data_IF_097402212043
#
_entry.id   IF_097402212043
#
_cell.length_a   1.000
_cell.length_b   1.000
_cell.length_c   1.000
_cell.angle_alpha   90.00
_cell.angle_beta   90.00
_cell.angle_gamma   90.00
#
_symmetry.space_group_name_H-M   'P 1'
#
loop_
_entity.id
_entity.type
_entity.pdbx_description
1 polymer ?
#
# COMPACT_ATOMS: atom_id res chain seq x y z
N UNK A 1 13.23 5.43 12.62
CA UNK A 1 13.29 6.48 13.22
C UNK A 1 11.86 6.01 14.45
N UNK A 2 12.21 6.05 15.71
CA UNK A 2 11.46 6.02 16.86
C UNK A 2 10.18 7.12 16.72
N UNK A 3 9.16 6.72 17.63
CA UNK A 3 8.45 8.04 17.48
C UNK A 3 8.62 9.59 18.62
N UNK A 4 9.74 9.41 18.92
CA UNK A 4 10.56 10.62 19.53
C UNK A 4 11.19 11.45 18.36
N UNK A 5 12.11 10.69 17.94
CA UNK A 5 12.66 11.49 16.56
C UNK A 5 11.55 11.96 15.65
N UNK A 6 10.70 11.12 15.11
CA UNK A 6 9.48 11.55 14.47
C UNK A 6 8.64 12.83 14.62
N UNK A 7 8.27 12.89 16.19
CA UNK A 7 8.12 14.15 16.83
C UNK A 7 8.74 15.23 16.59
N UNK A 8 10.02 15.09 16.91
CA UNK A 8 11.24 16.66 16.78
C UNK A 8 10.73 16.71 15.47
N UNK A 9 11.16 15.89 14.58
CA UNK A 9 11.20 16.23 12.70
C UNK A 9 10.10 16.82 12.64
N UNK A 10 8.57 16.64 13.02
CA UNK A 10 7.54 17.20 12.59
C UNK A 10 7.37 19.07 12.92
N UNK A 11 7.56 19.11 14.26
CA UNK A 11 8.04 19.74 15.10
C UNK A 11 8.72 21.43 14.55
N UNK A 12 9.97 20.66 13.94
CA UNK A 12 10.62 21.54 13.53
C UNK A 12 10.31 21.93 11.54
N UNK A 13 9.52 20.30 11.11
CA UNK A 13 9.01 21.27 9.84
C UNK A 13 8.10 22.03 9.65
N UNK A 14 7.09 21.98 11.01
CA UNK A 14 6.15 23.19 10.98
C UNK A 14 6.51 24.17 11.81
N UNK A 15 7.51 24.60 12.31
CA UNK A 15 8.63 25.52 12.17
C UNK A 15 8.73 26.02 10.82
N UNK A 16 8.83 25.66 9.54
CA UNK A 16 9.24 26.03 8.48
C UNK A 16 11.07 25.95 8.20
N UNK A 17 11.74 24.82 9.30
CA UNK A 17 12.33 24.40 8.99
C UNK A 17 13.02 23.42 7.65
N UNK A 18 13.80 24.04 6.61
CA UNK A 18 13.70 23.57 5.17
C UNK A 18 14.30 22.03 5.60
N UNK A 19 15.07 21.73 6.02
CA UNK A 19 15.97 20.44 6.44
C UNK A 19 14.64 19.73 6.95
N UNK A 20 14.09 20.01 7.77
CA UNK A 20 13.34 19.05 8.59
C UNK A 20 12.42 18.87 7.09
N UNK A 21 11.57 19.71 6.41
CA UNK A 21 10.61 19.29 5.48
C UNK A 21 11.41 18.40 4.45
N UNK A 22 12.52 18.77 4.10
CA UNK A 22 13.19 17.79 3.04
C UNK A 22 13.48 16.87 3.54
N UNK A 23 13.61 16.10 4.69
CA UNK A 23 13.96 14.63 5.05
C UNK A 23 12.61 14.35 5.91
N UNK A 24 11.61 15.23 5.75
CA UNK A 24 10.03 14.06 5.94
C UNK A 24 9.66 13.79 4.54
N UNK A 25 9.68 14.70 3.11
CA UNK A 25 9.97 14.47 1.92
C UNK A 25 10.95 13.34 1.38
N UNK A 26 12.37 13.01 1.08
CA UNK A 26 12.83 12.00 1.63
C UNK A 26 12.08 10.72 1.97
N UNK A 27 11.61 10.74 3.42
CA UNK A 27 10.82 9.64 4.14
C UNK A 27 9.68 9.10 3.63
N UNK A 28 8.76 9.85 3.14
CA UNK A 28 7.51 9.31 2.47
C UNK A 28 7.13 9.55 0.91
N UNK A 29 8.59 10.07 0.21
CA UNK A 29 8.34 9.78 -1.25
C UNK A 29 8.19 8.00 -1.60
N UNK A 30 9.71 7.49 -1.07
CA UNK A 30 9.53 6.06 -1.70
C UNK A 30 8.65 4.94 -0.95
N UNK A 31 8.21 4.73 0.08
CA UNK A 31 6.72 4.37 0.64
C UNK A 31 5.81 4.24 0.39
N UNK A 32 5.34 5.88 -0.08
CA UNK A 32 4.25 6.44 -0.49
C UNK A 32 4.04 5.95 -1.90
N UNK A 33 5.21 5.99 -2.76
CA UNK A 33 5.45 5.68 -4.23
C UNK A 33 5.30 3.96 -4.47
N UNK A 34 5.53 3.30 -3.40
CA UNK A 34 5.63 1.75 -3.46
C UNK A 34 3.84 1.47 -3.03
N UNK A 35 3.72 2.02 -2.17
CA UNK A 35 1.82 1.77 -1.75
C UNK A 35 0.98 1.88 -3.63
N UNK A 36 1.79 3.07 -4.11
CA UNK A 36 0.52 4.20 -5.39
C UNK A 36 0.53 3.06 -6.98
N UNK A 37 2.21 2.52 -6.53
CA UNK A 37 2.50 1.28 -7.71
C UNK A 37 1.52 0.44 -7.32
N UNK A 38 1.27 -0.39 -6.54
CA UNK A 38 0.33 -1.73 -5.96
C UNK A 38 -1.23 -1.54 -6.38
N UNK A 39 -1.71 0.43 -6.09
CA UNK A 39 -2.91 0.84 -6.34
C UNK A 39 -3.16 1.09 -7.35
N UNK A 40 -2.32 1.88 -8.64
CA UNK A 40 -2.14 2.65 -9.69
C UNK A 40 -2.07 1.42 -10.75
N UNK A 41 -0.99 0.53 -10.68
CA UNK A 41 -0.46 -0.23 -11.80
C UNK A 41 -0.13 0.75 -12.83
N UNK A 42 0.17 1.59 -12.81
CA UNK A 42 0.92 2.66 -13.74
C UNK A 42 1.80 3.80 -13.02
N UNK A 43 2.98 3.84 -13.58
CA UNK A 43 3.94 4.23 -12.81
C UNK A 43 3.79 5.56 -12.85
N UNK A 44 3.54 6.14 -14.05
CA UNK A 44 3.23 7.98 -14.34
C UNK A 44 2.21 8.10 -13.15
N UNK A 45 1.22 7.46 -13.16
CA UNK A 45 0.17 7.71 -12.29
C UNK A 45 0.91 7.54 -10.51
N UNK A 46 1.43 6.82 -9.96
CA UNK A 46 2.08 6.02 -9.04
C UNK A 46 2.82 7.50 -8.94
N UNK A 47 3.71 7.61 -9.69
CA UNK A 47 4.72 8.85 -9.59
C UNK A 47 3.97 10.36 -9.44
N UNK A 48 2.80 10.73 -9.70
CA UNK A 48 2.12 11.53 -9.84
C UNK A 48 1.60 11.56 -8.26
N UNK A 49 0.80 10.59 -8.09
CA UNK A 49 0.15 10.62 -6.85
C UNK A 49 1.23 10.66 -5.29
N UNK A 50 2.38 10.21 -5.54
CA UNK A 50 2.94 9.84 -4.45
C UNK A 50 3.96 11.54 -4.25
N UNK A 51 4.31 12.05 -5.42
CA UNK A 51 4.64 13.44 -5.51
C UNK A 51 3.63 14.05 -5.22
N UNK A 52 2.30 14.28 -5.21
CA UNK A 52 1.00 15.21 -4.41
C UNK A 52 0.66 14.48 -3.43
N UNK A 53 1.33 13.59 -3.02
CA UNK A 53 0.48 13.01 -1.44
C UNK A 53 1.78 13.64 -0.71
N UNK A 54 2.93 13.67 -1.13
CA UNK A 54 3.98 14.31 -0.36
C UNK A 54 4.10 15.79 -0.14
N UNK A 55 3.41 16.49 -1.36
CA UNK A 55 2.88 17.81 -1.38
C UNK A 55 1.99 18.19 -0.08
N UNK A 56 0.66 17.95 -0.67
CA UNK A 56 -0.24 17.84 0.67
C UNK A 56 0.31 17.63 2.03
N UNK A 57 0.72 16.72 2.26
CA UNK A 57 1.46 16.10 3.30
C UNK A 57 1.86 17.58 4.18
N UNK A 58 3.28 17.99 3.15
CA UNK A 58 4.24 19.13 3.75
C UNK A 58 3.34 20.46 3.91
N UNK A 59 2.09 20.86 3.29
CA UNK A 59 1.54 21.73 3.21
C UNK A 59 0.39 21.89 4.54
N UNK A 60 0.18 20.55 4.88
CA UNK A 60 -0.78 20.43 5.94
C UNK A 60 -0.26 20.17 7.36
N UNK A 61 1.04 19.74 7.39
CA UNK A 61 1.77 18.93 8.23
C UNK A 61 1.64 19.71 10.07
N UNK A 62 0.96 20.98 9.85
CA UNK A 62 0.41 21.78 11.20
C UNK A 62 -0.72 21.35 11.49
N UNK A 63 -1.14 20.15 10.82
CA UNK A 63 -2.76 19.38 11.44
C UNK A 63 -2.64 18.07 11.54
N UNK A 64 -1.05 17.17 11.54
CA UNK A 64 -0.61 16.17 11.68
C UNK A 64 -0.87 16.15 13.26
N UNK A 65 -1.67 15.52 14.29
CA UNK A 65 -1.30 15.87 15.29
C UNK A 65 -0.76 14.43 16.26
N UNK A 66 -0.49 13.68 15.61
CA UNK A 66 0.35 12.46 16.06
C UNK A 66 -0.51 11.19 17.08
N UNK A 67 -1.79 11.15 16.23
CA UNK A 67 -2.59 9.63 17.17
C UNK A 67 -1.99 8.75 16.08
N UNK A 68 -1.16 8.76 14.85
CA UNK A 68 -0.61 7.51 13.60
C UNK A 68 0.26 8.12 13.67
N UNK A 69 1.24 7.32 13.16
CA UNK A 69 2.83 7.36 12.37
C UNK A 69 2.49 8.54 11.38
N UNK A 70 3.20 9.38 10.89
CA UNK A 70 3.57 10.25 10.21
C UNK A 70 3.38 9.83 8.81
N UNK A 71 3.85 8.38 8.57
CA UNK A 71 3.65 7.51 7.03
C UNK A 71 2.03 7.28 7.24
N UNK A 72 1.24 6.45 7.90
CA UNK A 72 0.07 6.26 8.11
C UNK A 72 -1.06 7.60 7.82
N UNK A 73 -0.61 8.70 8.81
CA UNK A 73 -1.30 9.90 8.27
C UNK A 73 -1.02 10.67 6.52
N UNK A 74 -0.31 10.52 5.82
CA UNK A 74 0.40 10.47 4.70
C UNK A 74 -0.35 9.16 4.03
N UNK A 75 -0.59 8.61 3.95
CA UNK A 75 -1.40 7.34 2.96
C UNK A 75 -2.59 7.68 3.34
N UNK A 76 -2.97 8.14 4.11
CA UNK A 76 -4.39 8.85 3.84
C UNK A 76 -4.78 9.36 3.07
N UNK A 77 -3.82 10.87 3.22
CA UNK A 77 -3.61 11.33 2.04
C UNK A 77 -3.68 10.75 0.62
N UNK A 78 -2.68 9.73 0.22
CA UNK A 78 -2.47 9.00 -1.43
C UNK A 78 -3.89 8.49 -1.17
N UNK A 79 -4.10 7.81 -0.50
CA UNK A 79 -5.68 7.12 -1.10
C UNK A 79 -6.50 7.63 -1.14
N UNK A 80 -7.17 9.23 -0.53
CA UNK A 80 -8.40 10.08 -1.17
C UNK A 80 -7.51 10.51 -2.41
N UNK A 81 -6.31 10.78 -2.82
CA UNK A 81 -6.14 11.54 -4.11
C UNK A 81 -6.24 10.21 -5.04
N UNK A 82 -5.72 8.54 -4.43
CA UNK A 82 -6.60 7.27 -5.56
C UNK A 82 -7.65 7.36 -5.72
N UNK A 83 -8.34 7.44 -4.58
CA UNK A 83 -9.97 7.17 -4.68
C UNK A 83 -10.75 8.41 -5.84
N UNK A 84 -10.02 9.06 -5.55
CA UNK A 84 -10.45 10.68 -6.56
C UNK A 84 -9.94 10.53 -7.59
N UNK A 85 -8.72 9.93 -8.20
CA UNK A 85 -8.45 9.92 -9.28
C UNK A 85 -9.15 8.53 -10.34
N UNK A 86 -9.29 7.38 -9.53
CA UNK A 86 -9.53 6.44 -9.91
C UNK A 86 -11.44 6.55 -10.38
N UNK A 87 -12.04 7.67 -9.49
CA UNK A 87 -13.37 7.54 -9.32
C UNK A 87 -13.71 8.31 -10.93
N UNK A 88 -12.56 9.33 -11.66
CA UNK A 88 -12.46 10.07 -12.51
C UNK A 88 -12.00 9.23 -13.92
N UNK A 89 -11.04 8.40 -13.92
CA UNK A 89 -10.67 7.24 -14.62
C UNK A 89 -11.48 6.12 -14.66
N UNK A 90 -12.41 6.31 -14.10
CA UNK A 90 -13.52 5.06 -14.62
C UNK A 90 -14.14 4.65 -15.55
N UNK A 91 -13.79 5.55 -16.69
CA UNK A 91 -14.19 5.85 -18.10
C UNK A 91 -13.26 5.54 -18.63
N UNK A 92 -11.94 4.80 -18.55
CA UNK A 92 -10.56 4.77 -18.98
C UNK A 92 -9.72 3.85 -18.40
N UNK A 93 -9.83 2.06 -18.71
CA UNK A 93 -8.81 1.08 -18.17
C UNK A 93 -7.71 0.89 -19.57
N UNK A 94 -6.80 1.62 -18.95
CA UNK A 94 -5.15 1.54 -19.60
C UNK A 94 -4.27 1.49 -18.91
N UNK A 95 -3.40 0.83 -19.18
CA UNK A 95 -1.98 0.48 -18.15
C UNK A 95 -1.92 -0.41 -17.50
N UNK A 96 -1.67 -1.19 -17.69
CA UNK A 96 -0.77 -2.60 -16.45
C UNK A 96 0.93 -2.77 -16.51
N UNK A 97 1.23 -2.30 -15.26
CA UNK A 97 2.35 -2.93 -15.05
C UNK A 97 2.42 -4.11 -14.56
N UNK A 98 3.48 -4.87 -14.96
CA UNK A 98 4.13 -6.18 -14.81
C UNK A 98 4.02 -6.42 -13.48
N UNK A 99 3.97 -7.79 -12.76
CA UNK A 99 3.97 -8.36 -11.29
C UNK A 99 5.19 -7.81 -11.00
N UNK A 100 6.31 -8.04 -11.71
CA UNK A 100 7.80 -7.52 -11.77
C UNK A 100 8.30 -6.35 -11.16
N UNK A 101 7.99 -5.76 -11.91
CA UNK A 101 7.58 -3.92 -12.06
C UNK A 101 6.67 -3.68 -10.58
N UNK A 102 5.91 -4.20 -10.07
CA UNK A 102 5.00 -3.74 -8.84
C UNK A 102 5.86 -3.92 -7.72
N UNK A 103 6.95 -5.23 -8.11
CA UNK A 103 7.34 -5.76 -6.67
C UNK A 103 9.17 -5.38 -6.90
N UNK A 104 9.22 -5.01 -7.86
CA UNK A 104 10.93 -5.11 -8.27
C UNK A 104 11.77 -4.22 -7.24
N UNK A 105 11.34 -3.56 -6.24
CA UNK A 105 11.82 -2.59 -5.14
C UNK A 105 11.76 -3.40 -3.73
N UNK A 106 10.87 -4.11 -3.65
CA UNK A 106 10.83 -5.12 -2.64
C UNK A 106 11.98 -6.13 -2.47
N UNK A 107 12.92 -6.13 -1.15
CA UNK A 107 13.59 -6.92 -1.13
C UNK A 107 13.33 -8.64 -1.15
N UNK A 108 14.40 -8.93 -2.02
CA UNK A 108 14.05 -10.62 -2.51
C UNK A 108 14.26 -11.04 -1.40
N UNK A 109 12.88 -11.10 -0.25
CA UNK A 109 13.31 -12.61 0.67
C UNK A 109 14.16 -13.55 -0.03
N UNK A 110 15.31 -13.54 0.52
CA UNK A 110 16.49 -14.43 -0.11
C UNK A 110 15.82 -16.52 0.59
N UNK A 111 14.89 -16.60 -0.24
CA UNK A 111 15.27 -18.08 -0.61
C UNK A 111 16.23 -18.98 -1.51
N UNK A 112 17.46 -19.01 -0.73
CA UNK A 112 18.07 -19.79 -1.99
C UNK A 112 18.25 -21.03 -1.71
N UNK A 113 17.40 -21.44 -1.51
CA UNK A 113 17.10 -23.07 -1.48
C UNK A 113 16.78 -23.80 -2.36
N UNK A 114 15.94 -23.08 -2.96
CA UNK A 114 15.15 -24.00 -3.97
C UNK A 114 15.34 -23.88 -5.35
N UNK A 115 15.08 -24.77 -6.65
CA UNK A 115 15.29 -24.64 -7.72
C UNK A 115 14.81 -24.11 -8.25
N UNK A 116 14.94 -23.61 -9.85
CA UNK A 116 14.79 -22.57 -10.99
C UNK A 116 13.72 -22.75 -10.65
N UNK A 117 12.52 -23.99 -11.09
CA UNK A 117 11.65 -24.69 -11.38
C UNK A 117 10.58 -24.09 -10.01
N UNK A 118 11.18 -24.40 -8.74
CA UNK A 118 10.44 -24.23 -7.49
C UNK A 118 10.01 -22.42 -7.62
N UNK A 119 11.20 -22.01 -7.88
CA UNK A 119 11.05 -20.39 -7.47
C UNK A 119 10.05 -19.93 -8.86
N UNK A 120 10.23 -20.56 -10.03
CA UNK A 120 9.10 -20.12 -11.12
C UNK A 120 7.76 -20.63 -10.87
N UNK A 121 7.17 -21.35 -9.75
CA UNK A 121 6.13 -21.97 -9.57
C UNK A 121 5.65 -20.87 -8.60
N UNK A 122 6.44 -20.58 -7.82
CA UNK A 122 6.43 -19.95 -6.41
C UNK A 122 5.61 -18.70 -7.33
N UNK A 123 6.64 -18.00 -8.01
CA UNK A 123 6.29 -17.02 -8.66
C UNK A 123 5.05 -16.58 -9.70
N UNK A 124 4.46 -17.70 -10.11
CA UNK A 124 3.35 -17.74 -10.88
C UNK A 124 2.04 -17.84 -9.45
N UNK A 125 2.06 -18.51 -8.71
CA UNK A 125 1.44 -18.82 -7.58
C UNK A 125 0.98 -17.29 -7.13
N UNK A 126 2.41 -16.59 -6.33
CA UNK A 126 2.48 -14.86 -6.35
C UNK A 126 1.50 -14.26 -7.30
N UNK A 127 1.91 -14.53 -8.58
CA UNK A 127 1.53 -13.75 -9.44
C UNK A 127 -0.05 -13.71 -9.53
N UNK A 128 -0.89 -14.87 -9.90
CA UNK A 128 -2.53 -15.24 -9.45
C UNK A 128 -2.56 -14.76 -8.05
N UNK A 129 -2.38 -15.01 -7.10
CA UNK A 129 -2.65 -14.37 -5.81
C UNK A 129 -2.60 -12.62 -6.00
N UNK A 130 -1.77 -12.25 -6.74
CA UNK A 130 -1.56 -10.55 -6.82
C UNK A 130 -2.74 -10.45 -8.01
N UNK A 131 -3.07 -10.88 -9.14
CA UNK A 131 -4.03 -10.52 -10.28
C UNK A 131 -5.45 -11.18 -9.69
N UNK A 132 -5.62 -12.03 -8.52
CA UNK A 132 -6.79 -11.89 -7.57
C UNK A 132 -6.82 -10.84 -6.52
N UNK A 133 -5.90 -10.66 -6.18
CA UNK A 133 -6.13 -9.32 -5.18
C UNK A 133 -6.45 -8.03 -6.05
N UNK A 134 -5.68 -7.68 -7.16
CA UNK A 134 -6.42 -6.46 -8.02
C UNK A 134 -7.98 -6.49 -8.77
N UNK A 135 -7.85 -7.53 -8.49
CA UNK A 135 -9.53 -8.09 -9.08
C UNK A 135 -10.39 -7.97 -8.17
N UNK A 136 -10.03 -7.87 -6.81
CA UNK A 136 -10.95 -7.21 -5.30
C UNK A 136 -11.88 -6.23 -5.77
N UNK A 137 -13.00 -5.74 -5.66
CA UNK A 137 -13.66 -4.31 -5.56
C UNK A 137 -12.61 -3.15 -4.61
N UNK A 138 -12.35 -2.21 -4.91
CA UNK A 138 -11.56 -1.31 -4.56
C UNK A 138 -11.44 -1.18 -2.91
N UNK A 139 -12.69 -0.94 -2.40
CA UNK A 139 -12.59 -1.08 -0.99
C UNK A 139 -12.00 -1.83 -0.51
N UNK A 140 -12.32 -3.32 -1.09
CA UNK A 140 -11.36 -4.72 -0.05
C UNK A 140 -10.53 -4.66 -0.42
N UNK A 141 -9.68 -4.09 -1.94
CA UNK A 141 -8.01 -4.05 -1.89
C UNK A 141 -7.82 -3.21 -1.69
N UNK A 142 -7.62 -1.63 -1.15
CA UNK A 142 -7.15 -1.03 -0.44
C UNK A 142 -7.33 -1.52 1.00
N UNK A 143 -8.52 -1.74 1.73
CA UNK A 143 -8.03 -2.46 2.91
C UNK A 143 -7.34 -3.63 3.02
N UNK A 144 -7.24 -4.57 2.44
CA UNK A 144 -6.77 -5.60 2.72
C UNK A 144 -4.97 -5.25 2.82
N UNK A 145 -4.76 -4.27 1.13
CA UNK A 145 -3.08 -4.34 1.05
C UNK A 145 -2.84 -3.27 2.64
N UNK A 146 -3.22 -2.67 2.90
CA UNK A 146 -3.15 -1.75 4.34
C UNK A 146 -2.85 -2.89 5.28
N UNK A 147 -3.48 -3.69 5.70
CA UNK A 147 -2.99 -5.01 6.22
C UNK A 147 -1.91 -5.88 6.31
N UNK A 148 -1.42 -5.85 4.56
CA UNK A 148 -0.41 -7.12 4.51
C UNK A 148 0.34 -6.40 4.43
N UNK A 149 0.93 -4.74 3.51
CA UNK A 149 1.85 -4.56 3.22
C UNK A 149 2.29 -3.26 4.08
N UNK A 150 1.13 -2.72 4.76
CA UNK A 150 1.71 -1.26 5.84
C UNK A 150 1.49 -2.05 6.98
N UNK A 151 1.18 -3.44 7.36
CA UNK A 151 1.06 -3.70 8.68
C UNK A 151 0.02 -2.99 9.60
N UNK A 152 -0.66 -2.51 9.46
CA UNK A 152 -1.94 -0.91 10.35
C UNK A 152 -2.89 -2.02 10.80
N UNK A 153 -2.57 -1.64 12.11
CA UNK A 153 -4.02 -2.11 12.98
C UNK A 153 -5.46 -1.51 12.56
N UNK A 154 -6.52 -2.40 12.82
CA UNK A 154 -7.66 -2.12 11.84
C UNK A 154 -8.25 -0.89 12.43
N UNK A 155 -8.00 -0.19 14.18
CA UNK A 155 -7.82 1.14 14.07
C UNK A 155 -7.42 2.29 13.01
N UNK A 156 -6.27 1.82 13.12
CA UNK A 156 -5.06 2.63 11.86
C UNK A 156 -5.90 2.96 10.77
N UNK A 157 -6.15 1.73 10.61
CA UNK A 157 -6.78 1.52 8.96
C UNK A 157 -8.57 2.21 8.91
N UNK A 158 -9.37 2.05 10.07
CA UNK A 158 -10.74 2.52 10.34
C UNK A 158 -10.18 4.62 9.96
N UNK A 159 -8.73 4.99 11.12
CA UNK A 159 -8.89 5.99 10.37
C UNK A 159 -8.18 6.91 9.55
N UNK A 160 -7.44 5.96 8.48
CA UNK A 160 -7.00 6.70 7.50
C UNK A 160 -8.03 6.39 6.59
N UNK A 161 -8.80 5.40 5.96
CA UNK A 161 -10.22 5.23 5.11
C UNK A 161 -11.37 5.84 5.68
N UNK A 162 -11.43 6.64 7.00
CA UNK A 162 -12.76 7.22 7.49
C UNK A 162 -13.78 7.00 7.57
N UNK A 163 -13.59 5.00 7.92
CA UNK A 163 -14.61 4.14 8.77
C UNK A 163 -14.71 3.49 9.51
N UNK A 164 -15.50 2.80 10.63
CA UNK A 164 -15.28 2.10 11.98
C UNK A 164 -14.27 0.66 11.65
N UNK A 165 -13.60 0.38 12.56
CA UNK A 165 -13.35 -0.80 13.05
C UNK A 165 -13.82 -2.26 12.21
N UNK A 166 -15.29 -2.30 13.10
CA UNK A 166 -16.02 -3.12 12.12
C UNK A 166 -15.93 -3.09 10.50
N UNK A 167 -16.02 -1.99 9.84
CA UNK A 167 -15.85 -1.78 8.73
C UNK A 167 -14.86 -2.66 8.05
N UNK A 168 -14.01 -2.26 8.70
CA UNK A 168 -12.84 -2.59 8.53
C UNK A 168 -12.11 -4.26 8.62
N UNK A 169 -12.66 -5.08 9.81
CA UNK A 169 -13.12 -5.91 10.05
C UNK A 169 -13.81 -6.95 8.94
N UNK A 170 -14.84 -6.73 8.52
CA UNK A 170 -15.71 -6.77 7.80
C UNK A 170 -14.88 -6.86 6.18
N UNK A 171 -14.51 -6.27 5.87
CA UNK A 171 -13.84 -5.86 4.30
C UNK A 171 -12.82 -6.85 4.16
N UNK A 172 -11.90 -7.08 5.43
CA UNK A 172 -10.75 -7.90 5.21
C UNK A 172 -11.23 -9.44 5.33
N UNK A 173 -12.51 -9.68 6.47
CA UNK A 173 -13.38 -11.02 5.95
C UNK A 173 -13.62 -11.52 4.61
N UNK A 174 -14.15 -10.05 3.81
CA UNK A 174 -14.63 -10.88 2.56
C UNK A 174 -14.25 -10.40 1.68
N UNK A 175 -13.13 -9.43 1.98
CA UNK A 175 -11.56 -10.14 0.77
C UNK A 175 -10.95 -11.40 0.68
N UNK A 176 -10.83 -12.09 1.92
CA UNK A 176 -9.91 -12.97 2.35
C UNK A 176 -11.08 -14.32 1.68
N UNK A 177 -12.25 -14.00 1.57
CA UNK A 177 -13.43 -14.74 0.60
C UNK A 177 -13.57 -15.09 -0.01
N UNK A 178 -13.30 -14.05 -0.74
CA UNK A 178 -13.18 -14.07 -2.55
C UNK A 178 -12.13 -14.23 -3.16
N UNK A 179 -11.25 -14.01 -2.28
CA UNK A 179 -9.63 -15.23 -2.80
C UNK A 179 -9.67 -16.07 -2.42
N UNK A 180 -10.04 -17.09 -1.54
CA UNK A 180 -10.14 -18.00 -1.35
C UNK A 180 -11.19 -18.86 -2.39
N UNK A 181 -12.36 -18.10 -2.98
CA UNK A 181 -13.29 -18.95 -3.59
C UNK A 181 -11.96 -18.75 -5.20
N UNK A 182 -11.41 -17.83 -5.56
CA UNK A 182 -10.65 -17.16 -6.88
C UNK A 182 -9.93 -18.36 -6.64
N UNK A 183 -9.24 -18.41 -5.81
CA UNK A 183 -7.89 -19.38 -5.72
C UNK A 183 -7.76 -20.63 -5.02
N UNK A 184 -9.17 -21.17 -5.00
CA UNK A 184 -9.38 -22.91 -5.07
C UNK A 184 -8.71 -23.84 -5.40
N UNK A 185 -8.48 -23.34 -6.84
CA UNK A 185 -7.74 -24.03 -7.61
C UNK A 185 -6.01 -24.13 -7.59
N UNK A 186 -5.63 -22.96 -6.93
CA UNK A 186 -4.17 -22.96 -7.32
C UNK A 186 -3.87 -22.52 -5.45
N UNK A 187 -4.41 -23.14 -4.50
CA UNK A 187 -4.11 -23.29 -3.20
C UNK A 187 -3.75 -25.23 -3.30
N UNK A 188 -4.65 -25.90 -3.94
CA UNK A 188 -4.49 -27.38 -4.18
C UNK A 188 -3.75 -27.73 -4.58
N UNK A 189 -2.50 -27.37 -5.10
CA UNK A 189 -0.98 -27.76 -5.70
C UNK A 189 -0.01 -27.45 -4.95
N UNK A 190 -0.20 -26.92 -3.53
CA UNK A 190 0.60 -26.94 -2.48
C UNK A 190 0.88 -28.11 -1.93
N UNK A 191 2.26 -29.02 -2.35
CA UNK A 191 2.77 -30.57 -2.07
C UNK A 191 2.00 -30.48 -0.39
N UNK A 192 1.18 -31.38 -0.05
CA UNK A 192 1.61 -32.11 1.23
C UNK A 192 2.58 -32.48 1.33
N UNK A 193 3.74 -31.79 1.94
CA UNK A 193 4.41 -32.31 2.55
C UNK A 193 4.91 -33.25 3.65
N UNK A 194 4.92 -33.99 3.44
CA UNK A 194 4.81 -35.87 4.74
C UNK A 194 5.75 -35.52 5.54
#
# INVERSE_FOLDING_TARGET
>A
MNPAEERELVERARADDREAREAIARQLYPALLASALRMARRRDVAEDLAQEAVFRALRAIRTFDGRSTLFTWAYRILVNLWLNFARQEGRQRSGTLSFDEMFADGKQTADKALGPEHLAADREHLRKLWDAICDLPESLRITLLLVVFEELNYEEIGHALGCSEGTVAWRVFRAREILRENLRDVLVEAPEDG
#
